data_IF_825414392424
#
_entry.id   IF_825414392424
#
_cell.length_a   1.000
_cell.length_b   1.000
_cell.length_c   1.000
_cell.angle_alpha   90.00
_cell.angle_beta   90.00
_cell.angle_gamma   90.00
#
_symmetry.space_group_name_H-M   'P 1'
#
loop_
_entity.id
_entity.type
_entity.pdbx_description
1 polymer ?
#
# COMPACT_ATOMS: atom_id res chain seq x y z
N UNK A 1 -1.93 6.93 17.04
CA UNK A 1 -2.76 6.11 15.45
C UNK A 1 -1.73 4.89 14.59
N UNK A 2 -2.57 4.49 14.07
CA UNK A 2 -1.46 3.67 13.46
C UNK A 2 -1.10 3.61 11.94
N UNK A 3 -0.06 3.71 11.65
CA UNK A 3 0.78 4.15 10.42
C UNK A 3 -0.18 4.29 9.40
N UNK A 4 -0.51 3.10 9.16
CA UNK A 4 -1.70 2.53 7.78
C UNK A 4 -2.67 3.84 8.16
N UNK A 5 -3.37 3.54 9.01
CA UNK A 5 -4.64 4.50 9.09
C UNK A 5 -3.94 6.11 9.23
N UNK A 6 -2.81 6.67 9.57
CA UNK A 6 -2.41 8.05 9.48
C UNK A 6 -2.62 8.08 7.41
N UNK A 7 -1.64 7.47 6.83
CA UNK A 7 -1.22 7.34 5.64
C UNK A 7 -2.60 7.76 4.86
N UNK A 8 -3.76 6.53 5.14
CA UNK A 8 -5.14 6.29 4.64
C UNK A 8 -5.71 7.58 5.00
N UNK A 9 -6.13 7.89 5.91
CA UNK A 9 -6.47 9.64 6.17
C UNK A 9 -6.67 10.90 5.44
N UNK A 10 -4.75 10.75 5.38
CA UNK A 10 -4.47 11.89 4.98
C UNK A 10 -4.60 12.54 2.90
N UNK A 11 -4.91 11.46 2.62
CA UNK A 11 -4.88 10.58 1.15
C UNK A 11 -5.95 9.87 0.29
N UNK A 12 -6.79 10.42 -0.62
CA UNK A 12 -7.69 9.52 -1.17
C UNK A 12 -7.83 8.50 -1.74
N UNK A 13 -6.33 7.82 -2.10
CA UNK A 13 -6.58 6.63 -2.58
C UNK A 13 -4.98 6.18 -1.90
N UNK A 14 -4.83 4.60 -2.13
CA UNK A 14 -3.92 4.38 -1.01
C UNK A 14 -3.29 3.11 -1.20
N UNK A 15 -2.15 3.06 -2.34
CA UNK A 15 -1.31 1.61 -2.32
C UNK A 15 -0.45 1.36 -1.91
N UNK A 16 -0.75 0.27 -0.93
CA UNK A 16 0.78 -0.52 -0.06
C UNK A 16 0.99 -1.41 -1.03
N UNK A 17 2.48 -1.45 -1.88
CA UNK A 17 2.92 -2.45 -2.78
C UNK A 17 3.80 -3.18 -2.06
N UNK A 18 4.57 -4.21 -2.79
CA UNK A 18 5.92 -4.19 -2.73
C UNK A 18 6.80 -4.41 -4.08
N UNK A 19 8.13 -3.92 -4.33
CA UNK A 19 8.72 -3.74 -5.66
C UNK A 19 8.57 -5.07 -6.27
N UNK A 20 8.56 -6.03 -5.62
CA UNK A 20 8.55 -7.58 -6.08
C UNK A 20 7.45 -8.06 -6.79
N UNK A 21 6.26 -7.58 -6.47
CA UNK A 21 5.32 -8.07 -6.45
C UNK A 21 4.15 -7.75 -8.09
N UNK A 22 3.79 -8.79 -8.70
CA UNK A 22 3.68 -8.88 -10.05
C UNK A 22 2.04 -8.57 -10.01
N UNK A 23 1.11 -8.81 -9.13
CA UNK A 23 -0.16 -8.17 -9.01
C UNK A 23 -0.03 -6.71 -8.66
N UNK A 24 0.91 -6.40 -7.91
CA UNK A 24 0.84 -5.10 -7.72
C UNK A 24 1.14 -4.27 -9.03
N UNK A 25 1.57 -4.20 -9.36
CA UNK A 25 2.18 -4.08 -11.31
C UNK A 25 0.81 -3.71 -11.82
N UNK A 26 0.17 -4.77 -11.74
CA UNK A 26 -1.21 -4.90 -12.60
C UNK A 26 -2.27 -4.16 -11.87
N UNK A 27 -2.03 -3.83 -10.84
CA UNK A 27 -3.16 -2.92 -9.95
C UNK A 27 -2.64 -1.32 -10.39
N UNK A 28 -1.91 -0.62 -10.09
CA UNK A 28 -1.01 0.46 -10.43
C UNK A 28 -1.48 0.88 -11.66
N UNK A 29 -1.66 -0.07 -13.12
CA UNK A 29 -1.65 0.10 -14.28
C UNK A 29 -3.75 -0.17 -14.01
N UNK A 30 -4.06 -0.38 -13.88
CA UNK A 30 -5.47 -0.46 -13.42
C UNK A 30 -5.83 0.46 -12.71
N UNK A 31 -5.36 1.26 -11.76
CA UNK A 31 -6.19 2.66 -11.09
C UNK A 31 -5.51 3.80 -12.60
N UNK A 32 -3.83 3.77 -12.70
CA UNK A 32 -3.96 4.50 -13.83
C UNK A 32 -4.69 4.60 -15.54
N UNK A 33 -5.29 3.22 -16.14
CA UNK A 33 -6.65 3.57 -16.55
C UNK A 33 -7.79 4.25 -16.43
N UNK A 34 -7.79 3.96 -15.18
CA UNK A 34 -9.02 4.44 -14.24
C UNK A 34 -9.10 6.23 -13.96
N UNK A 35 -8.06 6.62 -14.43
CA UNK A 35 -7.76 8.12 -13.97
C UNK A 35 -7.80 8.37 -12.61
N UNK A 36 -7.14 7.38 -11.59
CA UNK A 36 -7.37 7.60 -10.43
C UNK A 36 -5.44 7.69 -10.30
N UNK A 37 -4.89 8.81 -9.82
CA UNK A 37 -3.49 8.73 -8.92
C UNK A 37 -3.01 8.24 -7.57
N UNK A 38 -3.11 6.91 -7.45
CA UNK A 38 -2.47 6.77 -5.94
C UNK A 38 -1.52 6.88 -5.59
N UNK A 39 -1.22 7.34 -4.03
CA UNK A 39 -0.32 7.43 -3.31
C UNK A 39 0.23 5.93 -3.40
N UNK A 40 1.16 5.74 -3.63
CA UNK A 40 2.05 4.64 -3.67
C UNK A 40 3.03 4.33 -2.30
N UNK A 41 3.68 3.14 -1.29
CA UNK A 41 3.83 2.71 -0.49
C UNK A 41 4.82 1.42 -0.75
N UNK A 42 5.96 1.08 -1.66
CA UNK A 42 6.91 0.39 -1.79
C UNK A 42 7.28 -0.01 -0.17
N UNK A 43 6.50 -1.02 0.29
CA UNK A 43 7.04 -1.45 1.85
C UNK A 43 8.17 -2.25 2.06
N UNK A 44 8.58 -3.22 0.99
CA UNK A 44 9.74 -3.64 1.03
C UNK A 44 10.68 -2.31 1.08
N UNK A 45 11.13 -1.03 0.85
CA UNK A 45 11.85 -0.34 0.29
C UNK A 45 11.69 0.64 1.26
N UNK A 46 10.49 0.64 2.28
CA UNK A 46 10.65 1.79 3.07
C UNK A 46 11.23 1.10 5.07
N UNK A 47 11.75 2.37 5.55
CA UNK A 47 12.84 1.97 6.61
C UNK A 47 11.52 1.48 7.61
N UNK A 48 10.70 2.16 7.82
CA UNK A 48 9.56 1.43 8.46
C UNK A 48 8.49 0.50 7.85
N UNK A 49 8.55 -0.04 6.93
CA UNK A 49 8.27 -1.20 6.29
C UNK A 49 7.47 -2.13 7.50
N UNK A 50 8.19 -2.48 7.67
CA UNK A 50 7.73 -4.08 8.61
C UNK A 50 6.76 -3.24 9.64
N UNK A 51 6.65 -2.11 10.44
CA UNK A 51 5.06 -1.50 11.28
C UNK A 51 4.56 -1.87 10.35
N UNK A 52 4.65 -1.30 9.24
CA UNK A 52 3.18 -1.09 8.24
C UNK A 52 2.67 -2.83 7.87
N UNK A 53 3.58 -3.23 7.60
CA UNK A 53 3.11 -4.42 7.29
C UNK A 53 2.39 -5.75 8.62
N UNK A 54 2.96 -4.54 9.85
CA UNK A 54 2.02 -5.60 10.81
C UNK A 54 0.86 -5.00 11.27
N UNK A 55 0.60 -3.68 10.59
CA UNK A 55 -0.33 -2.56 10.95
C UNK A 55 -1.37 -3.25 10.01
N UNK A 56 -1.30 -3.63 8.99
CA UNK A 56 -1.80 -3.95 7.66
C UNK A 56 -1.97 -5.68 8.02
N UNK A 57 -1.63 -6.34 8.82
CA UNK A 57 -2.29 -7.66 9.29
C UNK A 57 -3.14 -7.29 10.26
N UNK A 58 -3.16 -6.47 11.13
CA UNK A 58 -4.45 -6.30 12.21
C UNK A 58 -5.54 -5.71 11.48
N UNK A 59 -5.40 -5.22 11.04
CA UNK A 59 -6.61 -5.01 9.61
C UNK A 59 -7.32 -6.01 8.89
N UNK A 60 -6.41 -7.57 8.70
CA UNK A 60 -7.04 -8.53 8.47
C UNK A 60 -6.38 -8.80 6.81
N UNK A 61 -5.50 -7.62 6.49
CA UNK A 61 -4.70 -8.32 5.67
C UNK A 61 -3.54 -9.41 5.85
N UNK A 62 -3.70 -10.14 4.93
CA UNK A 62 -3.10 -11.41 5.21
C UNK A 62 -2.33 -11.47 3.99
N UNK A 63 -0.97 -11.83 4.15
CA UNK A 63 0.22 -11.69 3.26
C UNK A 63 0.26 -12.84 2.84
N UNK A 64 0.11 -13.57 1.33
CA UNK A 64 0.17 -14.95 0.91
C UNK A 64 1.49 -15.33 1.34
#
# INVERSE_FOLDING_TARGET
>A
MDKVMRLATERGVVLFSKSSCCLCYAVKILFQELGVTPTIHEIDQDPEGREMERALMRLGCKAP
#
